data_IF_373286872805
#
_entry.id   IF_373286872805
#
_cell.length_a   1.000
_cell.length_b   1.000
_cell.length_c   1.000
_cell.angle_alpha   90.00
_cell.angle_beta   90.00
_cell.angle_gamma   90.00
#
_symmetry.space_group_name_H-M   'P 1'
#
loop_
_entity.id
_entity.type
_entity.pdbx_description
1 polymer ?
#
# COMPACT_ATOMS: atom_id res chain seq x y z
N UNK A 1 -26.03 7.84 15.95
CA UNK A 1 -24.88 8.23 16.13
C UNK A 1 -24.01 7.13 15.40
N UNK A 2 -23.74 7.78 14.26
CA UNK A 2 -22.73 6.70 13.25
C UNK A 2 -21.48 6.95 14.07
N UNK A 3 -20.95 5.56 14.14
CA UNK A 3 -19.89 5.28 14.82
C UNK A 3 -18.84 5.66 13.71
N UNK A 4 -17.60 6.28 13.86
CA UNK A 4 -16.85 6.82 13.27
C UNK A 4 -15.78 5.36 13.22
N UNK A 5 -15.58 4.94 11.60
CA UNK A 5 -14.61 4.08 11.38
C UNK A 5 -13.15 4.51 11.59
N UNK A 6 -12.99 4.17 12.33
CA UNK A 6 -11.10 3.94 12.51
C UNK A 6 -10.41 3.51 11.80
N UNK A 7 -10.02 3.99 10.04
CA UNK A 7 -9.71 3.19 9.28
C UNK A 7 -8.87 3.98 8.47
N UNK A 8 -7.49 3.88 8.22
CA UNK A 8 -6.38 4.48 7.19
C UNK A 8 -7.09 5.46 5.73
N UNK A 9 -7.18 6.41 5.03
CA UNK A 9 -7.43 6.40 3.76
C UNK A 9 -7.16 5.37 2.76
N UNK A 10 -8.58 5.49 2.12
CA UNK A 10 -8.03 4.88 0.87
C UNK A 10 -7.66 5.29 0.08
N UNK A 11 -6.14 5.01 -0.36
CA UNK A 11 -5.08 5.78 -1.14
C UNK A 11 -5.17 5.79 -2.72
N UNK A 12 -6.71 4.65 -3.21
CA UNK A 12 -6.88 3.92 -4.61
C UNK A 12 -8.13 5.36 -4.83
N UNK A 13 -8.96 5.66 -3.92
CA UNK A 13 -9.90 6.50 -4.09
C UNK A 13 -9.59 7.88 -3.88
N UNK A 14 -8.28 8.25 -3.24
CA UNK A 14 -7.86 9.48 -2.99
C UNK A 14 -7.26 9.69 -4.30
N UNK A 15 -6.68 8.93 -4.64
CA UNK A 15 -5.87 9.14 -6.56
C UNK A 15 -7.37 9.22 -7.97
N UNK A 16 -8.28 8.46 -7.75
CA UNK A 16 -9.16 8.38 -8.30
C UNK A 16 -9.63 9.65 -8.59
N UNK A 17 -9.84 10.48 -7.58
CA UNK A 17 -10.60 11.39 -7.37
C UNK A 17 -9.60 12.82 -7.39
N UNK A 18 -8.24 13.01 -7.35
CA UNK A 18 -7.07 13.88 -8.03
C UNK A 18 -7.52 13.53 -9.69
N UNK A 19 -7.11 12.39 -10.17
CA UNK A 19 -7.57 12.03 -11.56
C UNK A 19 -8.94 12.50 -12.12
N UNK A 20 -9.74 12.42 -11.64
CA UNK A 20 -11.24 13.17 -11.68
C UNK A 20 -11.19 14.62 -11.41
N UNK A 21 -10.56 15.13 -10.64
CA UNK A 21 -10.26 16.54 -11.16
C UNK A 21 -9.64 17.08 -11.92
N UNK A 22 -8.69 16.64 -12.24
CA UNK A 22 -7.46 16.91 -13.64
C UNK A 22 -8.65 16.50 -14.94
N UNK A 23 -8.73 15.00 -15.20
CA UNK A 23 -9.59 14.57 -16.32
C UNK A 23 -10.93 13.99 -15.87
N UNK A 24 -11.84 14.25 -15.85
CA UNK A 24 -13.17 14.19 -15.32
C UNK A 24 -13.77 12.88 -16.22
N UNK A 25 -13.58 12.98 -17.92
CA UNK A 25 -14.02 12.51 -18.55
C UNK A 25 -13.20 11.00 -18.67
N UNK A 26 -12.21 11.02 -17.89
CA UNK A 26 -11.34 9.68 -17.81
C UNK A 26 -12.13 8.78 -16.72
N UNK A 27 -13.19 9.40 -16.10
CA UNK A 27 -13.74 8.56 -14.72
C UNK A 27 -14.91 7.84 -14.93
N UNK A 28 -15.43 6.70 -14.44
CA UNK A 28 -16.50 6.39 -15.07
C UNK A 28 -17.32 5.73 -13.69
N UNK A 29 -18.33 5.66 -13.38
CA UNK A 29 -19.15 5.27 -12.24
C UNK A 29 -19.47 3.81 -12.53
N UNK A 30 -19.54 3.16 -11.56
CA UNK A 30 -20.34 1.64 -11.93
C UNK A 30 -20.67 0.92 -10.29
N UNK A 31 -20.98 -0.12 -10.00
CA UNK A 31 -21.38 -0.36 -8.63
C UNK A 31 -20.64 -1.67 -8.51
N UNK A 32 -20.21 -1.31 -7.15
CA UNK A 32 -19.40 -2.29 -6.74
C UNK A 32 -20.32 -3.65 -6.40
N UNK A 33 -19.77 -4.82 -7.07
CA UNK A 33 -20.98 -6.05 -7.17
C UNK A 33 -20.88 -6.90 -5.18
N UNK A 34 -20.43 -6.30 -4.54
CA UNK A 34 -20.12 -7.04 -3.33
C UNK A 34 -20.72 -6.14 -2.28
N UNK A 35 -20.54 -4.80 -2.08
CA UNK A 35 -21.33 -3.55 -1.11
C UNK A 35 -22.09 -3.05 -2.07
N UNK A 36 -22.60 -3.25 -3.15
CA UNK A 36 -23.91 -2.34 -4.21
C UNK A 36 -23.28 -0.49 -3.66
N UNK A 37 -22.38 -0.33 -3.34
CA UNK A 37 -22.10 0.82 -3.61
C UNK A 37 -21.64 1.12 -4.94
N UNK A 38 -21.64 2.81 -5.07
CA UNK A 38 -21.08 3.16 -6.37
C UNK A 38 -19.22 3.28 -6.08
N UNK A 39 -18.88 2.93 -7.52
CA UNK A 39 -17.14 2.96 -7.06
C UNK A 39 -16.82 3.32 -8.75
N UNK A 40 -15.98 4.69 -8.42
CA UNK A 40 -15.29 5.25 -9.16
C UNK A 40 -13.93 4.24 -10.14
N UNK A 41 -14.32 4.35 -11.32
CA UNK A 41 -13.06 3.40 -12.47
C UNK A 41 -12.66 4.42 -13.20
N UNK A 42 -11.33 4.22 -13.48
CA UNK A 42 -10.44 4.81 -14.39
C UNK A 42 -10.35 3.98 -15.66
N UNK A 43 -10.82 5.35 -16.65
CA UNK A 43 -10.65 4.64 -17.88
C UNK A 43 -9.52 4.97 -18.54
N UNK A 44 -8.72 4.02 -18.59
CA UNK A 44 -7.31 4.29 -19.35
C UNK A 44 -6.97 4.65 -20.15
N UNK A 45 -7.57 3.81 -21.02
CA UNK A 45 -7.85 4.28 -22.53
C UNK A 45 -7.83 6.02 -22.75
N UNK A 46 -9.05 6.26 -22.14
CA UNK A 46 -9.34 7.77 -22.57
C UNK A 46 -7.87 8.64 -21.94
N UNK A 47 -7.79 7.88 -20.64
CA UNK A 47 -6.79 8.36 -19.73
C UNK A 47 -5.64 9.02 -20.71
N UNK A 48 -4.65 7.86 -21.87
CA UNK A 48 -3.44 7.51 -22.29
C UNK A 48 -3.90 8.39 -23.09
N UNK A 49 -5.26 8.77 -24.19
CA UNK A 49 -5.76 9.54 -25.16
C UNK A 49 -5.44 10.81 -24.78
N UNK A 50 -5.45 11.61 -23.63
CA UNK A 50 -5.71 12.88 -23.30
C UNK A 50 -3.60 13.23 -22.98
N UNK A 51 -3.45 11.89 -22.86
CA UNK A 51 -1.45 12.42 -22.31
C UNK A 51 -0.60 11.31 -23.44
N UNK A 52 -1.53 11.47 -24.54
CA UNK A 52 -1.04 10.79 -26.11
C UNK A 52 0.78 11.10 -26.21
N UNK A 53 1.15 12.61 -25.84
CA UNK A 53 2.40 12.90 -26.32
C UNK A 53 3.30 12.99 -24.88
N UNK A 54 2.25 12.75 -24.37
CA UNK A 54 3.49 12.30 -22.36
C UNK A 54 3.37 10.86 -21.90
N UNK A 55 2.90 9.93 -22.73
CA UNK A 55 2.67 8.50 -22.03
C UNK A 55 3.91 7.94 -22.74
N UNK A 56 4.57 7.01 -22.48
CA UNK A 56 5.62 6.45 -22.56
C UNK A 56 4.67 5.15 -23.18
N UNK A 57 4.88 4.57 -24.43
CA UNK A 57 4.46 3.63 -25.07
C UNK A 57 4.94 1.88 -23.86
N UNK A 58 3.83 1.24 -23.67
CA UNK A 58 4.42 -0.01 -23.49
C UNK A 58 5.20 -0.81 -23.98
N UNK A 59 5.85 -0.62 -25.18
CA UNK A 59 6.55 -0.86 -25.57
C UNK A 59 8.10 -0.21 -25.35
N UNK A 60 8.16 0.66 -24.76
CA UNK A 60 9.72 1.02 -24.25
C UNK A 60 10.02 0.19 -23.64
N UNK A 61 11.01 -0.98 -24.09
CA UNK A 61 12.25 -1.53 -22.97
C UNK A 61 12.27 -1.06 -21.75
N UNK A 62 11.03 -1.81 -20.94
CA UNK A 62 11.39 -1.53 -19.31
C UNK A 62 11.95 -2.80 -18.64
N UNK A 63 12.94 -2.87 -18.39
CA UNK A 63 13.40 -3.76 -17.36
C UNK A 63 12.79 -3.72 -16.02
N UNK A 64 11.30 -4.74 -16.01
CA UNK A 64 11.15 -4.61 -14.36
C UNK A 64 10.77 -6.44 -13.74
N UNK A 65 11.11 -5.39 -12.52
CA UNK A 65 11.31 -6.85 -11.71
C UNK A 65 9.76 -7.94 -10.90
N UNK A 66 9.70 -8.55 -11.82
CA UNK A 66 8.08 -9.73 -11.89
C UNK A 66 8.31 -10.62 -11.08
N UNK A 67 7.17 -11.06 -10.30
CA UNK A 67 7.40 -12.38 -9.43
C UNK A 67 5.77 -12.75 -9.45
N UNK A 68 5.47 -13.97 -9.59
CA UNK A 68 3.99 -14.60 -9.02
C UNK A 68 3.21 -13.41 -8.01
N UNK A 69 2.28 -13.59 -8.28
CA UNK A 69 1.41 -12.48 -7.13
C UNK A 69 2.10 -10.97 -6.76
N UNK A 70 2.87 -10.83 -7.75
CA UNK A 70 3.22 -9.27 -7.47
C UNK A 70 1.96 -8.45 -7.68
N UNK A 71 1.25 -8.67 -8.40
CA UNK A 71 -0.31 -7.62 -8.59
C UNK A 71 -1.04 -7.87 -7.05
N UNK A 72 -0.91 -8.66 -6.34
CA UNK A 72 -1.62 -8.89 -5.21
C UNK A 72 -0.91 -7.86 -4.37
N UNK A 73 0.10 -8.26 -4.04
CA UNK A 73 1.39 -7.51 -3.12
C UNK A 73 1.08 -6.09 -3.61
N UNK A 74 0.79 -5.24 -4.48
CA UNK A 74 0.03 -3.98 -5.15
C UNK A 74 -0.93 -3.31 -4.13
N UNK A 75 -2.49 -4.34 -4.35
CA UNK A 75 -3.28 -4.18 -3.77
C UNK A 75 -3.29 -4.26 -2.49
N UNK A 76 -2.41 -5.29 -1.98
CA UNK A 76 -2.30 -5.08 -0.59
C UNK A 76 -1.75 -4.11 -0.05
N UNK A 77 -0.79 -3.36 -0.45
CA UNK A 77 -0.23 -2.38 -0.04
C UNK A 77 -1.01 -1.51 -0.16
N UNK A 78 -2.14 -0.99 -1.26
CA UNK A 78 -2.90 0.07 -1.32
C UNK A 78 -4.51 -0.12 -0.15
N UNK A 79 -4.63 -1.91 0.00
CA UNK A 79 -5.61 -1.41 1.26
C UNK A 79 -5.75 -0.45 2.15
N UNK A 80 -6.84 -0.53 2.67
CA UNK A 80 -7.13 0.12 4.18
C UNK A 80 -6.61 -0.78 5.30
N UNK A 81 -6.00 -0.36 6.44
CA UNK A 81 -6.05 -1.18 7.21
C UNK A 81 -6.79 -0.84 8.97
N UNK A 82 -7.15 -1.30 9.44
CA UNK A 82 -7.86 -0.88 10.86
C UNK A 82 -7.03 -0.43 12.04
N UNK A 83 -5.47 -0.84 12.07
CA UNK A 83 -4.54 -0.60 13.16
C UNK A 83 -3.81 0.21 13.49
N UNK A 84 -3.24 0.75 14.56
CA UNK A 84 -2.57 2.13 14.77
C UNK A 84 -1.43 1.81 16.05
N UNK A 85 -0.41 2.75 16.10
CA UNK A 85 0.64 2.24 16.87
C UNK A 85 -0.09 2.44 18.36
N UNK A 86 0.79 1.79 19.33
CA UNK A 86 -0.16 1.81 21.04
C UNK A 86 1.74 2.37 21.27
N UNK A 87 1.44 2.81 22.46
CA UNK A 87 3.06 3.55 23.18
C UNK A 87 2.62 2.17 24.02
N UNK A 88 4.17 1.44 24.47
CA UNK A 88 4.79 0.95 25.27
C UNK A 88 5.70 1.40 25.89
N UNK A 89 5.31 2.23 27.34
CA UNK A 89 5.94 2.89 27.91
C UNK A 89 6.69 2.28 28.97
N UNK A 90 5.77 1.12 29.37
CA UNK A 90 6.59 0.25 30.48
C UNK A 90 7.99 -0.82 29.71
N UNK A 91 8.03 -1.28 28.49
CA UNK A 91 9.46 -1.26 27.88
C UNK A 91 9.93 -0.51 27.26
N UNK A 92 9.92 1.05 27.20
CA UNK A 92 10.91 1.75 26.72
C UNK A 92 12.02 2.57 27.79
N UNK A 93 13.03 2.49 26.86
CA UNK A 93 14.24 3.19 27.72
C UNK A 93 14.00 4.45 27.55
N UNK A 94 13.96 5.86 28.16
CA UNK A 94 13.52 7.09 27.70
C UNK A 94 13.30 7.27 27.01
N UNK A 95 11.41 6.84 26.87
CA UNK A 95 10.33 7.04 26.12
C UNK A 95 9.88 8.57 25.88
N UNK A 96 10.42 9.43 26.48
CA UNK A 96 10.18 10.84 26.23
C UNK A 96 11.34 11.88 25.80
N UNK A 97 12.17 11.28 25.42
CA UNK A 97 13.67 11.77 25.09
C UNK A 97 13.87 11.10 23.99
N UNK A 98 14.24 9.72 23.84
CA UNK A 98 14.63 9.19 22.60
C UNK A 98 14.24 9.73 21.50
N UNK A 99 14.79 9.53 20.18
CA UNK A 99 14.49 10.05 18.96
C UNK A 99 14.37 8.31 18.16
N UNK A 100 14.68 7.36 18.81
CA UNK A 100 14.72 6.21 18.34
C UNK A 100 13.38 5.34 18.87
N UNK A 101 12.89 4.69 17.09
CA UNK A 101 11.71 3.84 17.58
C UNK A 101 11.92 2.97 17.39
N UNK A 102 11.27 1.48 17.89
CA UNK A 102 10.84 0.08 18.06
C UNK A 102 9.80 -0.24 17.72
N UNK A 103 9.42 -0.78 16.74
CA UNK A 103 8.03 -0.81 16.04
C UNK A 103 7.68 -2.74 16.57
N UNK A 104 6.57 -3.21 17.06
CA UNK A 104 6.86 -4.68 16.78
C UNK A 104 5.29 -5.19 16.05
N UNK A 105 4.90 -5.77 14.80
CA UNK A 105 3.85 -6.07 14.01
C UNK A 105 4.14 -6.44 12.87
N UNK A 106 3.21 -6.37 12.49
CA UNK A 106 3.38 -7.32 10.84
C UNK A 106 3.49 -5.81 10.27
N UNK A 107 5.06 -6.23 9.27
CA UNK A 107 5.98 -4.96 8.34
C UNK A 107 4.46 -4.20 7.61
N UNK A 108 3.95 -4.72 7.10
CA UNK A 108 3.15 -4.00 6.08
C UNK A 108 1.74 -2.98 6.69
N UNK A 109 1.20 -3.39 7.87
CA UNK A 109 0.05 -3.27 8.99
C UNK A 109 1.23 -1.37 9.10
N UNK A 110 2.67 -1.79 9.60
CA UNK A 110 3.46 -1.02 10.67
C UNK A 110 3.88 0.39 9.58
N UNK A 111 4.12 0.08 8.21
CA UNK A 111 4.52 0.71 7.43
C UNK A 111 3.42 1.61 6.92
N UNK A 112 2.09 0.80 7.14
CA UNK A 112 0.99 1.84 6.20
C UNK A 112 0.22 2.65 7.76
N UNK A 113 1.06 2.42 9.05
CA UNK A 113 1.04 3.31 10.53
C UNK A 113 2.06 4.31 9.66
N UNK A 114 3.24 4.37 9.34
CA UNK A 114 3.97 5.26 9.57
C UNK A 114 3.86 5.99 7.90
N UNK A 115 2.99 5.91 6.90
CA UNK A 115 3.03 6.28 5.79
C UNK A 115 2.53 7.84 5.89
N UNK A 116 2.34 8.51 6.53
CA UNK A 116 1.34 9.47 6.88
C UNK A 116 2.72 10.65 7.30
N UNK A 117 3.18 9.94 8.51
CA UNK A 117 4.14 10.90 9.18
C UNK A 117 5.70 10.42 8.42
N UNK A 118 6.29 9.93 7.78
CA UNK A 118 7.51 9.64 7.25
C UNK A 118 7.85 9.58 5.50
N UNK A 119 6.43 9.31 4.98
CA UNK A 119 6.31 9.73 3.61
C UNK A 119 7.48 10.32 3.30
N UNK A 120 8.38 10.10 1.84
CA UNK A 120 9.49 10.79 1.54
C UNK A 120 10.48 11.15 2.53
N UNK A 121 10.38 10.71 4.00
CA UNK A 121 11.52 10.92 5.01
C UNK A 121 12.45 10.04 5.01
N UNK A 122 12.39 8.89 4.58
CA UNK A 122 13.14 7.84 5.15
C UNK A 122 14.73 7.93 4.21
N UNK A 123 15.58 8.12 4.89
CA UNK A 123 17.31 8.35 3.78
C UNK A 123 17.77 6.68 3.51
N UNK A 124 17.41 5.25 4.69
CA UNK A 124 18.32 4.67 4.38
C UNK A 124 17.25 3.31 4.83
N UNK A 125 16.98 2.33 4.26
CA UNK A 125 16.45 1.16 4.56
C UNK A 125 17.18 -0.03 4.48
N UNK A 126 17.60 -0.79 5.86
CA UNK A 126 18.15 -1.66 6.13
C UNK A 126 17.40 -3.03 6.06
N UNK A 127 17.42 -4.05 5.26
CA UNK A 127 16.28 -5.19 5.71
C UNK A 127 17.12 -6.78 5.91
N UNK A 128 16.43 -7.15 7.26
CA UNK A 128 17.05 -8.54 6.94
C UNK A 128 15.50 -9.53 7.01
N UNK A 129 15.46 -10.04 5.39
CA UNK A 129 14.36 -10.47 4.92
C UNK A 129 14.47 -12.47 5.00
N UNK A 130 13.16 -12.72 5.66
CA UNK A 130 13.17 -14.38 5.29
C UNK A 130 13.61 -15.12 4.62
N UNK A 131 15.35 -15.57 4.71
CA UNK A 131 15.98 -16.11 3.55
C UNK A 131 15.30 -17.61 2.63
N UNK A 132 14.12 -18.02 3.30
CA UNK A 132 13.48 -19.30 2.13
C UNK A 132 14.06 -20.50 2.33
N UNK A 133 14.49 -20.46 3.22
CA UNK A 133 15.37 -21.99 3.73
C UNK A 133 14.79 -23.27 3.80
N UNK A 134 13.64 -23.20 3.20
CA UNK A 134 12.44 -24.59 3.22
C UNK A 134 12.35 -25.36 4.58
N UNK A 135 12.71 -25.08 5.52
CA UNK A 135 12.14 -25.06 6.76
C UNK A 135 11.75 -23.58 7.64
N UNK A 136 10.46 -23.66 8.59
CA UNK A 136 10.52 -22.61 9.54
C UNK A 136 11.73 -22.75 10.78
N UNK A 137 11.58 -21.70 11.29
CA UNK A 137 11.93 -21.56 12.32
C UNK A 137 11.08 -21.03 13.33
N UNK A 138 11.69 -19.39 14.26
CA UNK A 138 10.48 -19.38 15.17
C UNK A 138 9.59 -18.19 14.55
N UNK A 139 10.28 -17.92 13.28
CA UNK A 139 8.77 -17.65 12.50
C UNK A 139 8.46 -18.52 10.81
N UNK A 140 7.34 -18.17 10.02
CA UNK A 140 7.47 -18.64 8.93
C UNK A 140 8.63 -18.15 8.31
N UNK A 141 9.55 -19.14 7.13
CA UNK A 141 10.31 -19.30 6.23
C UNK A 141 10.13 -20.17 5.34
N UNK A 142 9.23 -20.82 5.15
CA UNK A 142 9.13 -21.72 3.99
C UNK A 142 7.88 -21.55 3.25
N UNK A 143 8.40 -20.86 1.94
CA UNK A 143 7.63 -19.57 1.03
C UNK A 143 7.01 -21.39 -0.34
N UNK A 144 7.58 -22.62 0.24
CA UNK A 144 7.84 -23.23 -1.32
C UNK A 144 6.15 -23.38 -1.66
N UNK A 145 5.71 -23.24 -2.80
CA UNK A 145 4.57 -23.55 -3.42
C UNK A 145 4.38 -25.12 -3.69
N UNK A 146 3.51 -26.11 -3.05
CA UNK A 146 3.03 -26.94 -3.57
C UNK A 146 2.81 -26.82 -5.28
N UNK A 147 3.56 -27.66 -6.15
CA UNK A 147 2.75 -27.62 -7.69
C UNK A 147 1.96 -29.08 -7.58
#
# INVERSE_FOLDING_TARGET
MDKLRMQSSNGVEDNIMKIAQLFPDCVTETVDERSGQPKHLIDFEKLKQNLSDSVMSERAERYQFTWPDKSKAILLANSPINATLRPCREDSIDFDNTQNLYIEGDNLDVLKCLKETYLHKVKMIYIDPPYNTGNDFVYEDDFAQSS
#
